data_IF_813546068556
#
_entry.id   IF_813546068556
#
_cell.length_a   1.000
_cell.length_b   1.000
_cell.length_c   1.000
_cell.angle_alpha   90.00
_cell.angle_beta   90.00
_cell.angle_gamma   90.00
#
_symmetry.space_group_name_H-M   'P 1'
#
loop_
_entity.id
_entity.type
_entity.pdbx_description
1 polymer ?
#
# COMPACT_ATOMS: atom_id res chain seq x y z
N UNK A 1 -34.89 26.36 -17.41
CA UNK A 1 -33.72 26.15 -15.85
C UNK A 1 -33.01 24.52 -16.59
N UNK A 2 -32.15 24.88 -16.80
CA UNK A 2 -30.56 24.14 -16.84
C UNK A 2 -30.77 23.13 -15.85
N UNK A 3 -31.18 22.24 -15.17
CA UNK A 3 -30.13 21.47 -14.34
C UNK A 3 -28.95 21.66 -13.91
N UNK A 4 -27.58 21.77 -12.90
CA UNK A 4 -26.17 22.08 -13.28
C UNK A 4 -26.17 20.39 -13.94
N UNK A 5 -25.35 20.30 -14.46
CA UNK A 5 -24.37 19.01 -14.75
C UNK A 5 -23.70 19.00 -12.96
N UNK A 6 -24.01 18.28 -12.69
CA UNK A 6 -22.93 17.99 -11.55
C UNK A 6 -22.39 16.65 -11.74
N UNK A 7 -21.04 17.33 -12.79
CA UNK A 7 -20.22 16.30 -12.89
C UNK A 7 -19.63 15.46 -11.92
N UNK A 8 -20.14 14.39 -11.36
CA UNK A 8 -19.32 14.25 -9.82
C UNK A 8 -17.91 13.53 -10.67
N UNK A 9 -17.41 13.66 -10.91
CA UNK A 9 -15.61 13.39 -11.25
C UNK A 9 -15.82 11.83 -10.63
N UNK A 10 -16.00 10.74 -11.18
CA UNK A 10 -15.16 9.60 -10.97
C UNK A 10 -14.25 9.86 -9.99
N UNK A 11 -14.20 8.63 -8.70
CA UNK A 11 -13.11 8.53 -7.96
C UNK A 11 -12.04 8.68 -8.62
N UNK A 12 -11.06 9.16 -8.26
CA UNK A 12 -9.42 9.42 -9.27
C UNK A 12 -9.06 8.57 -8.85
N UNK A 13 -8.47 7.49 -9.56
CA UNK A 13 -7.11 6.32 -9.25
C UNK A 13 -5.78 6.32 -10.02
N UNK A 14 -4.96 6.01 -9.20
CA UNK A 14 -3.43 5.94 -9.94
C UNK A 14 -3.79 5.27 -11.08
N UNK A 15 -3.08 5.65 -12.40
CA UNK A 15 -2.88 4.78 -13.47
C UNK A 15 -2.58 3.68 -13.75
N UNK A 16 -1.28 3.55 -13.02
CA UNK A 16 -0.81 2.36 -13.06
C UNK A 16 0.30 2.07 -11.77
N UNK A 17 0.15 0.59 -11.63
CA UNK A 17 0.61 0.25 -10.59
C UNK A 17 1.83 0.22 -10.47
N UNK A 18 3.04 0.62 -9.71
CA UNK A 18 4.38 0.02 -9.69
C UNK A 18 4.86 -0.87 -9.12
N UNK A 19 6.12 -1.17 -9.74
CA UNK A 19 7.09 -2.50 -9.52
C UNK A 19 7.23 -2.83 -8.03
N UNK A 20 6.52 -3.92 -7.46
CA UNK A 20 6.87 -4.33 -6.10
C UNK A 20 5.76 -3.19 -5.21
N UNK A 21 4.80 -2.51 -5.96
CA UNK A 21 3.73 -1.93 -4.90
C UNK A 21 2.76 -3.27 -4.58
N UNK A 22 2.53 -2.89 -2.93
CA UNK A 22 1.27 -3.68 -2.86
C UNK A 22 -0.01 -3.37 -2.63
N UNK A 23 -0.83 -4.23 -2.33
CA UNK A 23 -2.32 -2.90 -2.61
C UNK A 23 -2.36 -1.98 -1.44
N UNK A 24 -2.25 -2.49 -0.18
CA UNK A 24 -1.60 -1.18 0.77
C UNK A 24 -0.71 0.11 0.53
N UNK A 25 -0.04 -0.28 -0.48
CA UNK A 25 0.96 0.67 -0.93
C UNK A 25 0.29 1.70 -1.67
N UNK A 26 -1.03 1.22 -3.03
CA UNK A 26 -1.63 1.65 -4.16
C UNK A 26 -2.78 2.56 -3.40
N UNK A 27 -3.47 1.64 -2.69
CA UNK A 27 -4.48 2.67 -1.90
C UNK A 27 -4.45 3.85 -1.05
N UNK A 28 -3.03 3.74 -0.18
CA UNK A 28 -2.65 5.22 0.04
C UNK A 28 -2.39 6.17 -1.08
N UNK A 29 -1.76 5.63 -2.47
CA UNK A 29 -2.13 7.15 -3.54
C UNK A 29 -3.37 6.98 -3.64
N UNK A 30 -4.00 6.01 -3.95
CA UNK A 30 -5.82 6.23 -4.16
C UNK A 30 -6.65 7.05 -3.25
N UNK A 31 -6.19 6.92 -1.81
CA UNK A 31 -6.53 8.09 -1.19
C UNK A 31 -5.52 9.42 -0.86
N UNK A 32 -4.43 9.22 -1.28
CA UNK A 32 -4.10 10.83 -1.43
C UNK A 32 -4.78 11.49 -2.83
N UNK A 33 -4.89 10.53 -3.77
CA UNK A 33 -5.62 10.86 -5.58
C UNK A 33 -7.26 11.63 -5.13
N UNK A 34 -7.88 11.46 -3.97
CA UNK A 34 -9.03 11.59 -3.83
C UNK A 34 -9.08 12.43 -2.63
N UNK A 35 -7.78 12.72 -2.15
CA UNK A 35 -7.90 13.97 -1.10
C UNK A 35 -8.04 13.70 0.11
N UNK A 36 -8.29 12.75 0.50
CA UNK A 36 -8.58 12.08 1.96
C UNK A 36 -7.06 12.01 2.96
N UNK A 37 -7.57 12.37 4.14
CA UNK A 37 -6.64 12.69 4.74
C UNK A 37 -6.12 11.71 5.62
N UNK A 38 -6.81 10.48 5.26
CA UNK A 38 -5.88 9.38 5.87
C UNK A 38 -6.41 7.84 5.01
N UNK A 39 -5.76 6.75 4.83
CA UNK A 39 -5.89 5.53 3.90
C UNK A 39 -6.76 5.25 4.99
N UNK A 40 -7.23 5.12 6.86
CA UNK A 40 -8.06 4.65 7.19
C UNK A 40 -9.20 5.43 6.70
N UNK A 41 -9.27 6.62 6.53
CA UNK A 41 -10.80 7.54 6.10
C UNK A 41 -11.26 7.15 5.25
N UNK A 42 -10.50 6.78 3.95
CA UNK A 42 -10.45 6.16 3.13
C UNK A 42 -11.30 5.11 3.30
N UNK A 43 -10.58 3.93 3.74
CA UNK A 43 -11.41 2.52 4.09
C UNK A 43 -12.56 2.49 4.58
N UNK A 44 -12.70 3.09 5.86
CA UNK A 44 -13.85 3.17 6.37
C UNK A 44 -15.21 3.80 5.58
N UNK A 45 -14.98 4.48 4.14
CA UNK A 45 -15.56 4.95 3.23
C UNK A 45 -16.21 4.04 2.63
N UNK A 46 -14.99 3.36 1.52
CA UNK A 46 -15.40 2.44 1.08
C UNK A 46 -15.21 0.63 1.78
N UNK A 47 -15.76 0.93 2.85
CA UNK A 47 -16.21 -0.33 3.75
C UNK A 47 -15.28 -1.44 4.09
N UNK A 48 -14.06 -1.07 3.90
CA UNK A 48 -13.19 -1.72 3.91
C UNK A 48 -12.53 -1.99 4.92
N UNK A 49 -12.25 -2.75 5.98
CA UNK A 49 -11.97 -3.05 7.64
C UNK A 49 -10.81 -2.01 7.63
N UNK A 50 -11.00 -0.73 7.80
CA UNK A 50 -9.41 0.10 8.19
C UNK A 50 -8.83 0.04 9.69
N UNK A 51 -9.18 -0.76 10.54
CA UNK A 51 -8.71 -1.15 11.39
C UNK A 51 -7.73 -2.11 11.67
N UNK A 52 -8.16 -3.15 11.09
CA UNK A 52 -7.19 -4.34 10.46
C UNK A 52 -6.95 -4.16 9.47
N UNK A 53 -5.91 -4.25 8.67
CA UNK A 53 -5.54 -4.35 7.27
C UNK A 53 -5.58 -5.67 6.89
N UNK A 54 -6.64 -5.98 6.11
CA UNK A 54 -6.78 -7.53 5.54
C UNK A 54 -6.27 -7.78 3.91
N UNK A 55 -4.89 -7.41 3.80
CA UNK A 55 -4.56 -7.59 2.67
C UNK A 55 -5.27 -8.35 1.33
N UNK A 56 -5.81 -9.40 1.43
CA UNK A 56 -6.78 -9.88 0.60
C UNK A 56 -8.33 -8.93 -0.23
N UNK A 57 -8.84 -8.56 0.99
CA UNK A 57 -9.70 -7.29 0.70
C UNK A 57 -9.27 -6.45 0.34
N UNK A 58 -7.99 -5.76 0.52
CA UNK A 58 -7.59 -4.42 -0.09
C UNK A 58 -7.42 -4.80 -1.40
N UNK A 59 -6.32 -5.87 -1.50
CA UNK A 59 -6.02 -6.40 -2.81
C UNK A 59 -7.36 -6.41 -4.13
N UNK A 60 -8.28 -7.09 -3.69
CA UNK A 60 -9.69 -7.28 -4.54
C UNK A 60 -10.60 -5.68 -4.61
N UNK A 61 -10.35 -5.21 -3.43
CA UNK A 61 -10.68 -3.92 -3.74
C UNK A 61 -10.03 -3.04 -4.84
N UNK A 62 -8.35 -2.99 -4.79
CA UNK A 62 -7.76 -1.91 -5.59
C UNK A 62 -7.98 -3.07 -7.27
N UNK A 63 -8.04 -3.99 -7.21
CA UNK A 63 -8.24 -4.82 -8.36
C UNK A 63 -9.46 -4.42 -9.93
N UNK A 64 -10.48 -3.54 -8.48
CA UNK A 64 -11.87 -3.23 -9.51
C UNK A 64 -11.55 -1.89 -10.11
N UNK A 65 -10.04 -1.23 -10.20
CA UNK A 65 -9.66 -0.22 -10.50
C UNK A 65 -9.35 -0.16 -11.97
N UNK A 66 -9.58 0.24 -13.56
CA UNK A 66 -8.79 -0.18 -14.73
C UNK A 66 -7.22 0.22 -14.46
N UNK A 67 -6.37 0.06 -13.83
CA UNK A 67 -4.78 0.37 -13.54
C UNK A 67 -4.27 -0.49 -14.44
N UNK A 68 -3.10 -0.21 -15.36
CA UNK A 68 -2.08 -1.34 -15.77
C UNK A 68 -1.07 -1.53 -15.04
N UNK A 69 -0.81 -2.69 -15.54
CA UNK A 69 0.02 -3.95 -14.81
C UNK A 69 -0.13 -4.28 -13.55
N UNK A 70 -1.27 -4.51 -13.36
CA UNK A 70 -2.81 -5.14 -12.08
C UNK A 70 -1.82 -6.30 -11.64
N UNK A 71 -1.34 -7.01 -12.51
CA UNK A 71 -0.42 -8.15 -11.43
C UNK A 71 0.72 -8.03 -10.78
N UNK A 72 1.07 -6.65 -11.08
CA UNK A 72 2.40 -6.16 -9.84
C UNK A 72 1.58 -6.07 -8.88
N UNK A 73 -0.04 -5.68 -8.66
CA UNK A 73 -0.10 -5.66 -7.13
C UNK A 73 -0.57 -7.01 -6.95
N UNK A 74 -1.34 -7.88 -7.32
CA UNK A 74 -1.06 -9.32 -7.06
C UNK A 74 -0.02 -9.84 -6.65
N UNK A 75 1.06 -9.79 -7.03
CA UNK A 75 2.47 -10.12 -7.22
C UNK A 75 3.28 -9.67 -5.93
N UNK A 76 2.61 -8.53 -5.53
CA UNK A 76 3.92 -7.47 -4.57
C UNK A 76 2.85 -7.66 -2.88
N UNK A 77 1.58 -8.36 -3.21
CA UNK A 77 0.71 -7.82 -2.31
C UNK A 77 0.37 -8.71 -1.46
N UNK A 78 1.06 -8.97 0.13
CA UNK A 78 1.25 -10.53 1.17
C UNK A 78 -0.35 -11.36 1.53
N UNK A 79 0.03 -12.44 0.93
CA UNK A 79 -1.49 -12.88 1.13
C UNK A 79 -0.69 -13.85 2.30
N UNK A 80 -1.88 -13.72 3.64
CA UNK A 80 -2.03 -13.86 5.27
C UNK A 80 -2.36 -15.46 5.13
N UNK A 81 -1.90 -16.63 5.23
CA UNK A 81 -2.07 -18.01 6.10
C UNK A 81 -1.92 -18.52 7.34
N UNK A 82 -2.48 -17.70 8.01
CA UNK A 82 -2.47 -19.01 9.49
C UNK A 82 -1.12 -17.94 10.27
N UNK A 83 -0.11 -18.39 10.22
CA UNK A 83 1.28 -17.66 10.82
C UNK A 83 2.17 -17.55 9.37
N UNK A 84 1.66 -17.91 8.40
CA UNK A 84 2.68 -17.52 6.89
C UNK A 84 2.18 -16.26 6.06
N UNK A 85 3.01 -15.90 5.60
CA UNK A 85 2.63 -14.58 4.21
C UNK A 85 3.32 -15.04 3.90
N UNK A 86 2.87 -15.10 2.66
CA UNK A 86 3.19 -15.25 1.00
C UNK A 86 3.66 -14.12 0.29
N UNK A 87 4.89 -13.89 -0.16
CA UNK A 87 4.98 -12.54 -0.86
C UNK A 87 6.03 -12.82 -2.04
N UNK A 88 5.59 -12.24 -2.91
CA UNK A 88 6.48 -12.53 -4.50
C UNK A 88 6.89 -13.96 -4.54
N UNK A 89 5.41 -14.99 -4.44
CA UNK A 89 6.34 -16.32 -4.48
C UNK A 89 6.85 -17.15 -2.94
N UNK A 90 7.58 -15.94 -2.25
CA UNK A 90 8.62 -16.50 -1.14
C UNK A 90 7.18 -16.29 0.49
N UNK A 91 7.70 -17.15 1.01
CA UNK A 91 7.12 -17.59 2.13
C UNK A 91 7.84 -16.88 3.45
N UNK A 92 7.21 -16.22 4.46
CA UNK A 92 7.56 -15.45 5.71
C UNK A 92 6.82 -15.63 7.06
N UNK A 93 7.41 -16.01 7.98
CA UNK A 93 6.65 -15.64 9.04
C UNK A 93 5.89 -14.73 9.87
N UNK A 94 4.70 -14.68 9.84
CA UNK A 94 4.26 -13.51 10.08
C UNK A 94 4.35 -12.34 10.97
N UNK A 95 4.91 -13.34 12.15
CA UNK A 95 5.14 -12.13 13.27
C UNK A 95 6.63 -11.63 13.06
N UNK A 96 7.45 -12.76 13.24
CA UNK A 96 9.07 -12.61 12.81
C UNK A 96 9.63 -11.69 11.44
N UNK A 97 9.12 -12.09 10.57
CA UNK A 97 9.73 -11.67 9.70
C UNK A 97 8.68 -10.17 8.90
N UNK A 98 7.46 -10.53 9.26
CA UNK A 98 6.29 -9.36 8.28
C UNK A 98 5.92 -8.47 9.14
N UNK A 99 6.00 -7.16 9.02
CA UNK A 99 4.88 -6.14 9.55
C UNK A 99 4.84 -4.70 8.96
N UNK A 100 2.97 -4.23 9.26
CA UNK A 100 3.20 -3.30 8.38
C UNK A 100 2.72 -2.00 9.01
N UNK A 101 2.60 -2.18 10.19
CA UNK A 101 2.35 -0.86 10.65
C UNK A 101 3.48 0.06 11.61
N UNK A 102 4.94 -0.66 10.81
CA UNK A 102 6.11 0.12 11.50
C UNK A 102 6.93 -0.02 9.99
N UNK A 103 6.40 0.88 9.13
CA UNK A 103 7.43 0.14 8.03
C UNK A 103 8.48 0.84 7.99
N UNK A 104 9.39 0.39 7.08
CA UNK A 104 11.11 0.81 6.90
C UNK A 104 11.42 1.52 5.55
N UNK A 105 11.41 2.22 5.82
CA UNK A 105 11.59 3.25 4.20
C UNK A 105 12.88 3.35 3.80
N UNK A 106 13.21 3.06 2.26
CA UNK A 106 14.31 3.70 1.93
C UNK A 106 14.64 4.98 1.50
N UNK A 107 14.61 5.78 1.43
CA UNK A 107 14.51 7.18 0.99
C UNK A 107 14.91 8.09 -0.20
N UNK A 108 16.05 6.97 -0.60
CA UNK A 108 16.69 7.09 -2.28
C UNK A 108 15.41 6.45 -2.86
N UNK A 109 14.87 5.28 -2.61
CA UNK A 109 13.71 4.61 -3.35
C UNK A 109 12.24 5.78 -3.69
N UNK A 110 12.16 5.99 -2.96
CA UNK A 110 10.99 7.27 -2.45
C UNK A 110 11.11 8.59 -2.98
N UNK A 111 12.82 9.20 -3.47
CA UNK A 111 13.06 10.35 -3.92
C UNK A 111 13.15 10.02 -5.59
N UNK A 112 13.24 8.42 -6.23
CA UNK A 112 13.24 8.13 -6.94
C UNK A 112 11.98 8.07 -7.75
N UNK A 113 10.86 7.36 -6.96
CA UNK A 113 9.85 6.94 -7.33
C UNK A 113 8.95 6.78 -6.39
N UNK A 114 7.87 8.03 -5.86
CA UNK A 114 7.22 8.13 -4.76
C UNK A 114 6.36 7.26 -4.07
N UNK A 115 6.26 5.91 -4.14
CA UNK A 115 5.45 4.37 -3.62
C UNK A 115 5.94 3.58 -2.51
N UNK A 116 4.81 3.00 -2.10
CA UNK A 116 5.45 1.90 -0.95
C UNK A 116 6.12 0.79 -1.96
N UNK A 117 7.14 0.07 -1.38
CA UNK A 117 7.71 -1.41 -1.92
C UNK A 117 7.54 -2.21 -0.92
N UNK A 118 7.32 -3.55 -1.75
CA UNK A 118 6.04 -4.87 -0.43
C UNK A 118 7.49 -5.23 0.80
N UNK A 119 8.79 -4.80 0.65
CA UNK A 119 10.24 -5.42 1.09
C UNK A 119 10.13 -4.32 2.45
N UNK A 120 9.39 -2.64 2.20
CA UNK A 120 9.54 -2.27 3.35
C UNK A 120 8.48 -2.86 4.66
N UNK A 121 7.55 -4.04 4.46
CA UNK A 121 6.76 -4.59 5.40
C UNK A 121 8.09 -5.71 6.07
N UNK A 122 9.17 -5.84 5.31
CA UNK A 122 9.91 -7.01 5.75
C UNK A 122 10.88 -6.42 6.85
N UNK A 123 11.13 -7.21 8.01
CA UNK A 123 11.44 -6.76 9.12
C UNK A 123 12.40 -7.61 9.10
N UNK A 124 13.09 -8.85 8.54
CA UNK A 124 14.29 -9.48 7.82
C UNK A 124 15.14 -8.22 7.58
N UNK A 125 14.62 -7.43 6.55
CA UNK A 125 15.73 -6.70 6.06
C UNK A 125 16.22 -5.67 6.52
N UNK A 126 17.55 -5.22 6.78
CA UNK A 126 17.91 -4.02 7.28
C UNK A 126 18.51 -2.75 6.23
N UNK A 127 18.47 -3.60 5.33
CA UNK A 127 19.26 -2.32 4.56
C UNK A 127 18.05 -2.24 3.03
N UNK A 128 18.35 -1.41 2.34
CA UNK A 128 17.48 -1.50 0.72
C UNK A 128 18.17 -2.61 -0.15
N UNK A 129 17.59 -3.59 -0.88
CA UNK A 129 18.08 -4.00 -1.43
C UNK A 129 17.96 -3.82 -3.04
N UNK A 130 18.24 -2.71 -3.57
CA UNK A 130 18.26 -1.42 -4.25
C UNK A 130 19.68 -0.69 -4.14
N UNK A 131 19.66 -0.04 -2.90
CA UNK A 131 20.62 0.87 -2.82
C UNK A 131 21.72 0.67 -1.49
N UNK A 132 21.34 -0.59 -0.93
CA UNK A 132 22.22 -1.02 -0.05
C UNK A 132 22.46 0.17 1.12
N UNK A 133 21.44 0.91 1.17
CA UNK A 133 21.38 2.00 2.28
C UNK A 133 20.49 1.65 3.47
N UNK A 134 20.94 1.69 4.76
CA UNK A 134 20.00 1.02 5.69
C UNK A 134 18.61 1.83 6.01
N UNK A 135 17.49 1.20 6.39
CA UNK A 135 16.01 1.42 6.04
C UNK A 135 16.06 2.40 7.24
N UNK A 136 15.07 4.25 7.03
CA UNK A 136 14.57 5.21 7.91
C UNK A 136 13.09 3.99 8.31
N UNK A 137 13.15 4.00 9.89
CA UNK A 137 11.35 4.04 10.76
C UNK A 137 10.85 4.94 10.13
N UNK A 138 9.56 4.99 9.46
CA UNK A 138 8.66 6.36 9.11
C UNK A 138 7.89 6.47 10.64
N UNK A 139 8.34 7.54 11.51
CA UNK A 139 7.57 7.46 12.47
C UNK A 139 8.50 7.60 13.85
N UNK A 140 9.89 8.40 14.03
CA UNK A 140 10.66 9.03 14.56
C UNK A 140 9.92 10.38 15.50
N UNK A 141 8.80 11.21 14.23
CA UNK A 141 8.22 12.18 14.37
C UNK A 141 6.63 11.99 14.56
N UNK A 142 6.38 12.43 15.56
CA UNK A 142 4.79 11.60 15.77
C UNK A 142 3.90 11.69 14.91
N UNK A 143 2.97 11.42 15.06
CA UNK A 143 1.29 11.26 14.97
C UNK A 143 0.41 10.79 15.44
N UNK A 144 0.33 10.82 16.79
CA UNK A 144 -1.23 10.33 17.56
C UNK A 144 -1.97 11.44 17.11
N UNK A 145 -2.85 10.93 16.29
CA UNK A 145 -4.03 11.73 15.92
C UNK A 145 -5.00 11.44 14.99
#
# INVERSE_FOLDING_TARGET
>A
MSSPNIDYPLPAWPAEVYPYEPAHGYFRRLAKANSHLSTRVMADIVGVKGRHIVHQELLDFCLQFPSAHASNLELATPIVEGQLVNLSGQTFHKQLDHGVYRPKVCLRCLDEEPHYRNWFDLKILRHCPIHGCVFTTSGADGDAA
#
